data_IF_706338086376
#
_entry.id   IF_706338086376
#
_cell.length_a   1.000
_cell.length_b   1.000
_cell.length_c   1.000
_cell.angle_alpha   90.00
_cell.angle_beta   90.00
_cell.angle_gamma   90.00
#
_symmetry.space_group_name_H-M   'P 1'
#
loop_
_entity.id
_entity.type
_entity.pdbx_description
1 polymer ?
#
# COMPACT_ATOMS: atom_id res chain seq x y z
N UNK A 1 -2.84 -8.28 0.88
CA UNK A 1 -3.02 -7.43 2.37
C UNK A 1 -1.59 -6.85 2.73
N UNK A 2 -1.70 -5.63 2.37
CA UNK A 2 -0.65 -4.98 3.06
C UNK A 2 -0.52 -4.22 4.57
N UNK A 3 0.07 -4.65 5.58
CA UNK A 3 -0.04 -4.04 6.75
C UNK A 3 1.04 -2.49 6.98
N UNK A 4 0.79 -1.67 7.62
CA UNK A 4 1.81 -0.60 7.30
C UNK A 4 1.47 -0.14 9.42
N UNK A 5 2.83 -0.01 9.83
CA UNK A 5 3.05 0.48 11.24
C UNK A 5 4.16 1.27 11.01
N UNK A 6 3.90 2.47 12.02
CA UNK A 6 4.72 4.02 11.93
C UNK A 6 5.22 4.10 13.69
N UNK A 7 5.40 5.38 14.14
CA UNK A 7 5.95 5.21 15.44
C UNK A 7 4.45 6.56 15.47
N UNK A 8 3.34 6.77 14.71
CA UNK A 8 2.79 7.89 14.88
C UNK A 8 2.80 9.20 14.99
N UNK A 9 4.10 9.49 14.92
CA UNK A 9 4.86 10.82 15.55
C UNK A 9 4.88 11.64 14.21
N UNK A 10 5.46 11.61 12.69
CA UNK A 10 5.52 12.51 12.43
C UNK A 10 4.77 12.04 11.11
N UNK A 11 4.83 10.52 10.88
CA UNK A 11 3.75 10.53 9.17
C UNK A 11 2.70 9.39 9.78
N UNK A 12 1.51 9.82 8.70
CA UNK A 12 0.13 9.47 9.20
C UNK A 12 0.19 7.78 8.23
N UNK A 13 0.31 6.45 8.95
CA UNK A 13 0.19 5.32 8.23
C UNK A 13 -1.41 5.56 7.33
N UNK A 14 -2.48 5.94 8.13
CA UNK A 14 -3.46 5.07 7.46
C UNK A 14 -3.90 6.55 6.24
N UNK A 15 -3.26 7.37 5.86
CA UNK A 15 -3.38 8.63 4.91
C UNK A 15 -2.28 8.02 3.98
N UNK A 16 -0.94 7.62 4.13
CA UNK A 16 -0.35 6.89 2.98
C UNK A 16 -0.66 5.54 2.60
N UNK A 17 -1.58 4.96 3.53
CA UNK A 17 -2.46 3.65 3.01
C UNK A 17 -3.05 3.95 1.98
N UNK A 18 -4.19 4.83 2.42
CA UNK A 18 -5.06 5.76 1.50
C UNK A 18 -4.18 6.12 -0.25
N UNK A 19 -3.56 7.03 -0.18
CA UNK A 19 -2.81 7.60 -0.72
C UNK A 19 -2.47 6.25 -2.22
N UNK A 20 -1.74 5.54 -1.41
CA UNK A 20 -1.02 4.52 -2.26
C UNK A 20 -1.88 3.36 -2.62
N UNK A 21 -3.10 2.69 -2.24
CA UNK A 21 -3.74 1.68 -2.12
C UNK A 21 -5.00 2.00 -2.30
N UNK A 22 -5.59 3.13 -2.19
CA UNK A 22 -6.82 3.86 -2.55
C UNK A 22 -7.87 3.23 -3.90
N UNK A 23 -6.95 3.45 -4.63
CA UNK A 23 -6.87 3.20 -6.21
C UNK A 23 -7.72 1.99 -6.33
N UNK A 24 -6.59 0.93 -5.39
CA UNK A 24 -6.24 -0.78 -5.67
C UNK A 24 -7.95 -1.51 -4.52
N UNK A 25 -7.90 -0.61 -3.97
CA UNK A 25 -8.90 -1.12 -3.01
C UNK A 25 -9.04 -0.47 -1.73
N UNK A 26 -9.94 -1.48 -0.56
CA UNK A 26 -10.01 -0.72 0.46
C UNK A 26 -8.67 -0.21 1.24
N UNK A 27 -8.33 1.23 1.79
CA UNK A 27 -6.96 1.24 1.92
C UNK A 27 -6.98 2.37 3.06
N UNK A 28 -6.99 2.33 3.86
CA UNK A 28 -6.51 3.31 4.99
C UNK A 28 -6.38 2.84 7.00
N UNK A 29 -6.62 3.77 8.10
CA UNK A 29 -6.03 3.64 9.14
C UNK A 29 -6.11 4.89 10.45
N UNK A 30 -5.11 4.76 11.32
CA UNK A 30 -5.04 5.53 11.93
C UNK A 30 -3.38 6.04 11.82
N UNK A 31 -3.17 6.92 12.47
CA UNK A 31 -1.81 7.81 12.28
C UNK A 31 -0.69 6.22 12.78
N UNK A 32 -0.43 5.74 13.11
CA UNK A 32 0.36 4.35 14.22
C UNK A 32 0.39 3.52 13.35
N UNK A 33 -0.85 3.18 12.48
CA UNK A 33 -1.21 1.84 11.75
C UNK A 33 -2.57 1.94 10.84
N UNK A 34 -2.33 1.32 9.61
CA UNK A 34 -3.09 1.39 8.56
C UNK A 34 -3.17 -0.46 7.76
N UNK A 35 -4.14 -0.70 7.07
CA UNK A 35 -3.97 -1.76 6.31
C UNK A 35 -4.64 -1.20 4.66
N UNK A 36 -4.04 -2.30 3.68
CA UNK A 36 -5.07 -2.38 2.57
C UNK A 36 -4.96 -3.41 2.07
N UNK A 37 -6.31 -3.41 1.92
CA UNK A 37 -7.15 -4.76 0.93
C UNK A 37 -7.49 -4.60 -0.16
N UNK A 38 -6.62 -5.33 -1.22
CA UNK A 38 -6.35 -5.16 -2.72
C UNK A 38 -7.11 -6.80 -3.21
N UNK A 39 -8.28 -6.51 -4.08
CA UNK A 39 -8.80 -7.79 -4.89
C UNK A 39 -7.37 -8.14 -6.09
N UNK A 40 -7.24 -8.94 -5.68
CA UNK A 40 -5.51 -9.64 -6.90
C UNK A 40 -6.18 -8.86 -8.50
N UNK A 41 -7.36 -9.28 -9.03
CA UNK A 41 -7.97 -8.54 -10.11
C UNK A 41 -7.46 -7.29 -10.65
N UNK A 42 -7.44 -6.58 -9.46
CA UNK A 42 -6.88 -4.79 -8.98
C UNK A 42 -5.87 -4.77 -9.53
N UNK A 43 -4.62 -5.74 -9.33
CA UNK A 43 -3.55 -5.59 -9.32
C UNK A 43 -2.63 -6.50 -10.68
N UNK A 44 -3.57 -6.79 -11.17
CA UNK A 44 -2.77 -8.26 -11.88
C UNK A 44 -2.07 -7.88 -13.19
N UNK A 45 -2.91 -6.49 -13.85
CA UNK A 45 -2.46 -5.93 -14.65
C UNK A 45 -0.88 -4.62 -14.65
N UNK A 46 -0.67 -4.76 -13.06
CA UNK A 46 0.17 -4.65 -12.87
C UNK A 46 1.53 -5.01 -12.49
N UNK A 47 1.61 -6.20 -12.32
CA UNK A 47 2.55 -7.48 -12.07
C UNK A 47 2.66 -7.95 -12.90
N UNK A 48 3.89 -8.21 -13.68
CA UNK A 48 4.68 -8.97 -14.59
C UNK A 48 4.40 -10.61 -14.57
N UNK A 49 4.02 -11.10 -13.01
CA UNK A 49 3.80 -12.40 -12.13
C UNK A 49 3.31 -12.27 -10.82
N UNK A 50 2.88 -13.32 -10.43
CA UNK A 50 2.69 -13.42 -9.10
C UNK A 50 4.09 -13.87 -7.94
N UNK A 51 5.58 -13.23 -8.43
CA UNK A 51 6.35 -13.74 -7.31
C UNK A 51 6.28 -12.72 -6.41
N UNK A 52 6.84 -13.33 -5.14
CA UNK A 52 7.02 -12.39 -4.00
C UNK A 52 7.70 -11.13 -4.03
N UNK A 53 9.05 -11.13 -5.10
CA UNK A 53 9.53 -10.32 -5.54
C UNK A 53 8.92 -8.85 -6.13
N UNK A 54 8.01 -9.96 -6.94
CA UNK A 54 7.70 -8.69 -8.03
C UNK A 54 5.94 -8.22 -7.32
N UNK A 55 5.50 -8.58 -6.57
CA UNK A 55 4.60 -8.19 -5.50
C UNK A 55 5.12 -7.17 -4.42
N UNK A 56 6.53 -7.58 -3.78
CA UNK A 56 7.33 -6.38 -3.24
C UNK A 56 7.64 -5.50 -3.58
N UNK A 57 8.65 -5.05 -4.75
CA UNK A 57 8.55 -4.08 -6.36
C UNK A 57 7.16 -3.28 -5.86
N UNK A 58 6.31 -4.18 -6.44
CA UNK A 58 4.99 -3.37 -6.40
C UNK A 58 4.76 -2.44 -5.19
N UNK A 59 4.92 -3.44 -4.42
CA UNK A 59 3.99 -1.93 -2.49
C UNK A 59 5.06 -0.99 -2.81
N UNK A 60 6.24 -1.44 -2.52
CA UNK A 60 7.30 -0.53 -2.37
C UNK A 60 6.79 1.08 -3.55
N UNK A 61 6.98 0.66 -4.71
CA UNK A 61 7.41 1.59 -5.64
C UNK A 61 5.28 2.75 -5.48
N UNK A 62 4.20 1.64 -4.92
CA UNK A 62 3.03 2.36 -4.62
C UNK A 62 3.42 3.72 -3.49
N UNK A 63 4.58 3.16 -2.38
CA UNK A 63 5.08 4.12 -1.57
C UNK A 63 5.67 5.37 -1.77
N UNK A 64 7.01 4.90 -2.84
CA UNK A 64 7.23 6.38 -3.22
C UNK A 64 6.77 7.02 -4.27
N UNK A 65 5.73 6.22 -4.82
CA UNK A 65 4.71 7.24 -5.61
C UNK A 65 3.82 8.37 -4.71
N UNK A 66 3.70 7.55 -3.37
CA UNK A 66 2.67 8.81 -2.71
C UNK A 66 3.15 9.29 -1.71
N UNK A 67 4.80 9.29 -1.82
CA UNK A 67 5.29 10.32 -0.73
C UNK A 67 6.09 11.68 -1.45
N UNK A 68 5.49 11.99 -3.12
CA UNK A 68 5.36 12.80 -3.85
C UNK A 68 4.29 13.66 -3.08
#
# INVERSE_FOLDING_TARGET
MVVIRNDGLRKNAGTLASKAFGAFGNAGGHRAMARAEIPLVNVAGHLKDWSNATVSRFVIRQFEKSLK
#
